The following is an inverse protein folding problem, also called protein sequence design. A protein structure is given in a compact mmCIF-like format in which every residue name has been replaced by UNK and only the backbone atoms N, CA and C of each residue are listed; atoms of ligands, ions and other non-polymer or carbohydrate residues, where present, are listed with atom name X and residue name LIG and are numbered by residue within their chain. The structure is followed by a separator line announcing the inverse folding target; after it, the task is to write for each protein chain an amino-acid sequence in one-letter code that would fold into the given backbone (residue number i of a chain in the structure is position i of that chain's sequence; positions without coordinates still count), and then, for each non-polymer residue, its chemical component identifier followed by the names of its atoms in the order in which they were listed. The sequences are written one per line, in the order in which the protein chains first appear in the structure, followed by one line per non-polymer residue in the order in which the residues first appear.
data_IF_991160406384
#
_entry.id   IF_991160406384
#
_cell.length_a   1.000
_cell.length_b   1.000
_cell.length_c   1.000
_cell.angle_alpha   90.00
_cell.angle_beta   90.00
_cell.angle_gamma   90.00
#
_symmetry.space_group_name_H-M   'P 1'
#
loop_
_entity.id
_entity.type
_entity.pdbx_description
1 polymer ?
#
# COMPACT_ATOMS: atom_id res chain seq x y z
N UNK A 1 5.78 -2.00 16.43
CA UNK A 1 6.50 -1.19 17.87
C UNK A 1 8.05 -0.33 16.76
N UNK A 2 7.78 1.09 16.93
CA UNK A 2 8.78 2.10 16.49
C UNK A 2 9.78 2.26 16.88
N UNK A 3 10.87 2.45 16.72
CA UNK A 3 11.99 2.94 17.30
C UNK A 3 12.53 4.43 16.43
N UNK A 4 13.15 5.12 17.31
CA UNK A 4 14.52 6.37 17.29
C UNK A 4 15.52 6.39 17.42
N UNK A 5 16.42 6.10 17.20
CA UNK A 5 17.84 6.24 17.16
C UNK A 5 18.52 7.13 18.08
N UNK A 6 17.70 8.49 17.60
CA UNK A 6 18.18 9.68 18.09
C UNK A 6 16.82 10.19 18.80
N UNK A 7 17.07 11.53 19.05
CA UNK A 7 15.79 12.25 19.56
C UNK A 7 14.62 12.40 18.76
N UNK A 8 13.69 11.92 19.37
CA UNK A 8 11.89 11.77 17.72
C UNK A 8 11.66 13.75 17.92
N UNK A 9 11.27 14.23 16.87
CA UNK A 9 11.16 15.61 16.53
C UNK A 9 9.63 15.08 16.22
N UNK A 10 9.11 14.13 15.92
CA UNK A 10 7.87 13.90 15.38
C UNK A 10 7.36 12.87 15.87
N UNK A 11 5.70 12.57 16.70
CA UNK A 11 5.21 11.89 16.84
C UNK A 11 5.16 10.62 16.37
N UNK A 12 4.51 9.31 16.65
CA UNK A 12 4.49 8.24 15.72
C UNK A 12 3.69 8.76 14.81
N UNK A 13 3.26 8.06 13.06
CA UNK A 13 2.87 8.51 12.38
C UNK A 13 1.32 8.00 12.50
N UNK A 14 0.20 9.46 12.05
CA UNK A 14 -1.70 8.91 12.67
C UNK A 14 -1.23 8.04 11.17
N UNK A 15 -2.49 7.10 11.30
CA UNK A 15 -2.96 6.36 10.50
C UNK A 15 -4.68 6.01 11.12
N UNK A 16 -5.58 7.34 10.67
CA UNK A 16 -6.59 7.48 10.88
C UNK A 16 -7.66 6.31 11.49
N UNK A 17 -7.38 5.26 10.35
CA UNK A 17 -7.93 4.06 10.00
C UNK A 17 -7.85 2.96 10.57
N UNK A 18 -6.93 3.18 11.72
CA UNK A 18 -6.58 1.92 12.83
C UNK A 18 -7.81 2.29 13.78
N UNK A 19 -8.40 3.38 13.98
CA UNK A 19 -9.15 3.83 15.00
C UNK A 19 -11.02 3.81 14.45
N UNK A 20 -11.20 3.10 13.29
CA UNK A 20 -12.69 2.51 13.02
C UNK A 20 -12.70 0.93 13.24
N UNK A 21 -13.52 0.83 14.02
CA UNK A 21 -14.15 -0.53 14.91
C UNK A 21 -14.62 -1.51 13.89
N UNK A 22 -14.70 -1.29 12.47
CA UNK A 22 -14.98 -2.22 11.91
C UNK A 22 -14.05 -2.97 11.28
N UNK A 23 -12.83 -2.11 11.13
CA UNK A 23 -11.55 -2.86 10.14
C UNK A 23 -10.76 -3.71 10.55
N UNK A 24 -10.99 -4.44 9.88
CA UNK A 24 -9.58 -5.88 10.27
C UNK A 24 -8.18 -5.70 10.08
N UNK A 25 -7.49 -5.68 10.81
CA UNK A 25 -5.77 -5.52 10.73
C UNK A 25 -5.47 -7.05 10.23
N UNK A 26 -4.98 -6.90 9.38
CA UNK A 26 -4.24 -8.59 8.70
C UNK A 26 -2.91 -7.46 8.72
N UNK A 27 -2.17 -8.19 9.77
CA UNK A 27 -0.40 -8.42 9.82
C UNK A 27 0.21 -9.82 8.68
N UNK A 28 1.05 -9.11 7.93
CA UNK A 28 1.08 -9.91 6.71
C UNK A 28 2.70 -10.76 7.32
N UNK A 29 2.80 -10.24 8.28
CA UNK A 29 4.25 -10.66 9.08
C UNK A 29 5.59 -9.97 8.64
N UNK A 30 6.46 -10.46 8.95
CA UNK A 30 8.20 -9.45 8.49
C UNK A 30 8.61 -10.28 7.44
N UNK A 31 8.94 -9.64 6.57
CA UNK A 31 9.91 -10.06 5.28
C UNK A 31 11.45 -10.00 5.26
N UNK A 32 12.43 -10.85 5.25
CA UNK A 32 13.31 -10.26 5.46
C UNK A 32 13.98 -10.02 4.06
N UNK A 33 14.46 -9.19 3.13
CA UNK A 33 15.12 -8.95 1.63
C UNK A 33 16.11 -8.07 1.43
N UNK A 34 16.73 -8.89 0.68
CA UNK A 34 18.03 -8.82 -0.06
C UNK A 34 17.92 -7.31 -0.86
N UNK A 35 17.52 -6.07 -0.52
CA UNK A 35 17.67 -4.92 -1.26
C UNK A 35 17.63 -3.81 0.37
N UNK A 36 18.30 -2.84 -0.80
CA UNK A 36 18.15 -1.43 0.33
C UNK A 36 16.63 -1.25 0.61
N UNK A 37 16.00 -0.61 1.59
CA UNK A 37 14.62 -0.33 2.29
C UNK A 37 14.39 0.32 1.15
N UNK A 38 15.12 1.69 0.30
CA UNK A 38 14.14 2.72 -0.42
C UNK A 38 13.63 1.80 -1.58
N UNK A 39 14.42 0.79 -2.19
CA UNK A 39 13.95 0.10 -3.73
C UNK A 39 12.93 -0.55 -2.89
N UNK A 40 12.48 -1.47 -1.87
CA UNK A 40 11.31 -1.72 -1.68
C UNK A 40 10.51 -1.06 -1.93
N UNK A 41 10.40 0.86 -1.09
CA UNK A 41 9.48 1.32 -1.07
C UNK A 41 8.69 1.84 -2.68
N UNK A 42 10.60 2.26 -3.51
CA UNK A 42 10.04 2.40 -4.88
C UNK A 42 8.99 1.36 -5.39
N UNK A 43 9.70 -0.07 -5.52
CA UNK A 43 8.76 -1.17 -5.96
C UNK A 43 7.73 -1.03 -5.26
N UNK A 44 7.07 -0.74 -4.12
CA UNK A 44 5.62 -0.64 -3.33
C UNK A 44 4.83 0.55 -4.17
N UNK A 45 5.24 1.50 -4.54
CA UNK A 45 4.81 2.98 -5.39
C UNK A 45 5.02 2.38 -6.89
N UNK A 46 4.97 1.60 -7.66
CA UNK A 46 5.12 1.40 -8.86
C UNK A 46 4.16 1.04 -9.03
N UNK A 47 3.55 1.14 -10.26
CA UNK A 47 2.00 0.53 -10.73
C UNK A 47 2.84 0.01 -12.10
N UNK A 48 3.60 0.15 -12.65
CA UNK A 48 4.34 0.06 -14.65
C UNK A 48 4.64 -1.48 -14.00
N UNK A 49 5.23 -1.93 -13.05
CA UNK A 49 5.39 -3.54 -13.28
C UNK A 49 3.77 -3.76 -13.08
N UNK A 50 2.80 -4.06 -12.74
CA UNK A 50 1.33 -4.84 -12.24
C UNK A 50 1.53 -5.74 -13.30
N UNK A 51 0.96 -4.96 -14.67
CA UNK A 51 1.35 -6.22 -15.44
C UNK A 51 2.00 -7.37 -16.15
N UNK A 52 2.97 -7.41 -15.37
CA UNK A 52 4.43 -8.24 -15.99
C UNK A 52 4.50 -8.91 -14.62
N UNK A 53 4.80 -8.35 -13.53
CA UNK A 53 5.32 -9.44 -12.24
C UNK A 53 3.99 -9.89 -11.53
N UNK A 54 2.90 -9.63 -11.66
CA UNK A 54 1.54 -9.40 -10.75
C UNK A 54 0.67 -10.23 -11.82
N UNK A 55 0.75 -10.30 -12.98
CA UNK A 55 0.36 -10.94 -13.55
C UNK A 55 -0.97 -11.63 -13.70
N UNK A 56 -2.58 -11.13 -14.27
CA UNK A 56 -3.63 -11.77 -13.91
C UNK A 56 -4.35 -11.34 -12.48
N UNK A 57 -3.35 -10.90 -11.66
CA UNK A 57 -4.10 -10.39 -10.55
C UNK A 57 -4.27 -8.82 -10.30
N UNK A 58 -3.00 -8.17 -10.42
CA UNK A 58 -2.97 -6.94 -9.87
C UNK A 58 -3.22 -5.98 -11.65
N UNK A 59 -2.65 -6.84 -12.69
CA UNK A 59 -2.78 -6.35 -14.39
C UNK A 59 -2.27 -7.05 -14.73
N UNK A 60 -2.61 -6.97 -16.26
CA UNK A 60 -2.39 -8.02 -17.60
C UNK A 60 -2.01 -7.08 -18.52
N UNK A 61 -1.45 -7.95 -19.45
CA UNK A 61 -1.34 -7.44 -20.67
C UNK A 61 -2.67 -7.84 -21.50
N UNK A 62 -3.55 -7.11 -23.15
CA UNK A 62 -2.39 -5.88 -23.35
C UNK A 62 -2.45 -4.95 -22.24
N UNK A 63 -3.38 -4.43 -21.17
CA UNK A 63 -3.67 -3.27 -20.46
C UNK A 63 -2.51 -2.89 -19.43
N UNK A 64 -1.43 -2.46 -20.38
CA UNK A 64 -0.34 -1.83 -19.32
C UNK A 64 0.00 -0.42 -19.03
N UNK A 65 -1.23 0.25 -19.31
CA UNK A 65 -1.08 1.79 -19.54
C UNK A 65 -1.08 1.86 -17.78
N UNK A 66 0.09 3.04 -17.47
CA UNK A 66 -0.16 3.59 -15.63
C UNK A 66 -0.73 4.97 -16.21
N UNK A 67 -2.25 5.28 -16.41
CA UNK A 67 -2.96 6.88 -16.40
C UNK A 67 -2.33 7.80 -16.10
N UNK A 68 -2.56 8.68 -16.87
CA UNK A 68 -2.12 10.07 -15.89
C UNK A 68 -2.42 10.01 -14.34
N UNK A 69 -1.78 10.81 -13.32
CA UNK A 69 -2.19 10.73 -12.01
C UNK A 69 -1.60 11.95 -11.84
N UNK A 70 -1.67 12.71 -10.30
CA UNK A 70 -1.38 13.98 -9.74
C UNK A 70 -0.40 13.60 -8.35
N UNK A 71 0.67 13.98 -8.25
CA UNK A 71 1.67 14.45 -7.58
C UNK A 71 1.56 15.77 -6.59
N UNK A 72 1.71 15.43 -5.50
CA UNK A 72 1.63 16.51 -4.52
C UNK A 72 2.86 16.62 -3.10
N UNK A 73 3.30 17.87 -3.37
CA UNK A 73 4.04 17.73 -1.93
C UNK A 73 3.50 18.66 -1.09
N UNK A 74 2.99 18.14 0.25
CA UNK A 74 2.28 18.47 0.80
C UNK A 74 3.06 19.08 2.41
N UNK A 75 3.42 19.97 2.42
CA UNK A 75 4.46 20.97 3.52
C UNK A 75 4.05 21.34 5.02
N UNK A 76 3.02 21.19 5.25
CA UNK A 76 2.04 21.08 6.35
C UNK A 76 3.04 19.70 7.45
N UNK A 77 2.60 19.10 6.59
CA UNK A 77 2.82 17.51 7.38
C UNK A 77 4.17 16.74 6.84
N UNK A 78 4.73 17.36 6.14
CA UNK A 78 6.04 16.67 5.26
C UNK A 78 5.56 15.62 4.62
N UNK A 79 5.07 15.08 3.28
CA UNK A 79 4.78 14.18 3.14
C UNK A 79 4.46 14.55 1.46
N UNK A 80 4.92 13.44 0.81
CA UNK A 80 4.13 13.61 -0.84
C UNK A 80 3.35 12.41 -0.90
N UNK A 81 2.05 12.82 -1.64
CA UNK A 81 1.05 11.92 -2.53
C UNK A 81 0.97 11.73 -3.71
N UNK A 82 0.56 10.33 -3.83
CA UNK A 82 -0.10 10.61 -5.57
C UNK A 82 -1.41 10.07 -5.21
N UNK A 83 -2.15 11.04 -5.95
CA UNK A 83 -3.74 11.36 -6.10
C UNK A 83 -4.51 10.73 -7.62
N UNK A 84 -4.90 10.25 -7.61
CA UNK A 84 -6.30 10.48 -9.15
C UNK A 84 -5.67 8.99 -10.01
N UNK A 85 -4.90 8.45 -9.09
CA UNK A 85 -4.45 7.21 -9.81
C UNK A 85 -5.23 5.43 -10.34
N UNK A 86 -5.51 5.54 -11.00
CA UNK A 86 -6.28 4.53 -11.43
C UNK A 86 -5.25 3.44 -12.28
N UNK A 87 -5.81 2.18 -12.17
CA UNK A 87 -5.46 1.08 -12.94
C UNK A 87 -5.69 -0.22 -13.43
N UNK A 88 -6.25 -0.65 -14.58
CA UNK A 88 -6.75 -2.06 -15.01
C UNK A 88 -6.49 -2.78 -13.98
N UNK A 89 -7.27 -3.66 -13.04
CA UNK A 89 -7.35 -5.04 -12.94
C UNK A 89 -7.98 -6.04 -12.80
N UNK A 90 -7.73 -7.21 -13.67
CA UNK A 90 -8.49 -8.31 -13.83
C UNK A 90 -8.93 -8.77 -12.57
N UNK A 91 -8.35 -8.95 -11.88
CA UNK A 91 -8.78 -9.16 -11.02
C UNK A 91 -8.71 -8.51 -9.52
N UNK A 92 -9.62 -7.50 -9.43
CA UNK A 92 -9.52 -6.22 -8.61
C UNK A 92 -9.71 -6.91 -6.80
N UNK A 93 -10.84 -7.69 -6.72
CA UNK A 93 -11.09 -8.66 -5.25
C UNK A 93 -10.86 -9.90 -6.21
N UNK A 94 -11.34 -11.09 -4.67
CA UNK A 94 -11.68 -12.38 -4.42
C UNK A 94 -13.06 -12.62 -5.07
N UNK A 95 -13.81 -11.26 -4.88
CA UNK A 95 -15.10 -11.14 -5.65
C UNK A 95 -15.53 -10.98 -6.82
N UNK A 96 -14.65 -10.44 -7.50
CA UNK A 96 -14.52 -9.79 -8.93
C UNK A 96 -15.13 -10.78 -9.56
N UNK A 97 -15.77 -10.64 -10.77
CA UNK A 97 -15.94 -11.86 -11.63
C UNK A 97 -15.82 -11.34 -13.35
N UNK A 98 -14.64 -10.08 -13.22
CA UNK A 98 -14.63 -9.22 -14.35
C UNK A 98 -13.46 -7.96 -13.64
N UNK A 99 -12.62 -7.88 -15.00
CA UNK A 99 -11.36 -6.56 -14.99
C UNK A 99 -12.16 -5.29 -14.49
N UNK A 100 -11.77 -4.20 -13.51
CA UNK A 100 -12.30 -3.45 -13.55
C UNK A 100 -11.21 -2.30 -13.42
N UNK A 101 -11.92 -0.95 -13.59
CA UNK A 101 -10.56 -0.02 -13.18
C UNK A 101 -10.67 0.45 -11.85
N UNK A 102 -9.29 0.04 -11.30
CA UNK A 102 -9.38 0.47 -9.73
C UNK A 102 -8.41 1.60 -9.46
N UNK A 103 -9.18 2.04 -8.31
CA UNK A 103 -8.68 3.84 -7.73
C UNK A 103 -7.47 3.48 -7.12
N UNK A 104 -6.36 4.17 -7.40
CA UNK A 104 -5.37 4.63 -5.86
C UNK A 104 -4.98 5.54 -5.39
N UNK A 105 -5.03 5.75 -4.47
CA UNK A 105 -3.90 6.67 -3.72
C UNK A 105 -2.80 6.35 -3.01
N UNK A 106 -1.53 7.02 -2.96
CA UNK A 106 -0.19 6.63 -1.98
C UNK A 106 0.23 7.65 -1.53
N UNK A 107 0.24 7.25 -0.42
CA UNK A 107 0.66 8.49 0.92
C UNK A 107 2.43 7.74 1.00
N UNK A 108 3.10 8.56 0.65
CA UNK A 108 4.47 8.45 1.51
C UNK A 108 4.69 9.57 2.75
N UNK A 109 4.55 8.77 3.68
CA UNK A 109 4.71 9.72 4.96
C UNK A 109 5.89 10.08 5.69
N UNK A 110 6.87 8.92 5.38
CA UNK A 110 8.47 9.45 5.42
C UNK A 110 9.05 8.75 4.80
N UNK A 111 10.56 8.52 4.27
CA UNK A 111 11.17 7.56 3.41
C UNK A 111 11.22 6.26 3.49
N UNK A 112 10.55 5.35 4.60
CA UNK A 112 10.42 4.26 4.81
C UNK A 112 8.67 3.59 5.37
N UNK A 113 7.85 4.65 5.58
CA UNK A 113 6.67 4.31 5.75
C UNK A 113 5.70 4.83 4.59
N UNK A 114 4.77 3.65 3.76
CA UNK A 114 4.45 4.09 2.61
C UNK A 114 2.94 3.85 2.93
N UNK A 115 1.71 4.07 2.34
CA UNK A 115 0.36 3.52 2.68
C UNK A 115 -0.66 3.54 0.98
N UNK A 116 -1.14 2.66 0.38
CA UNK A 116 -2.07 2.63 -0.41
C UNK A 116 -3.29 2.43 0.22
N UNK A 117 -4.36 3.26 -0.50
CA UNK A 117 -5.27 3.62 -0.43
C UNK A 117 -6.07 2.56 -1.98
N UNK A 118 -7.05 1.54 -1.38
CA UNK A 118 -7.10 1.45 -2.53
C UNK A 118 -8.84 1.06 -2.32
N UNK A 119 -9.42 1.32 -4.05
CA UNK A 119 -10.89 0.81 -3.88
C UNK A 119 -11.61 -0.13 -2.97
N UNK A 120 -12.35 -0.13 -2.26
CA UNK A 120 -12.85 -1.02 -1.32
C UNK A 120 -14.17 -1.72 -2.05
N UNK A 121 -14.04 -2.75 -2.60
CA UNK A 121 -15.37 -3.85 -3.20
C UNK A 121 -16.79 -3.95 -2.29
N UNK A 122 -16.49 -3.48 -0.80
CA UNK A 122 -17.95 -3.82 -0.08
C UNK A 122 -17.98 -2.60 0.73
N UNK A 123 -17.55 -1.34 0.17
CA UNK A 123 -17.89 0.16 0.91
C UNK A 123 -17.27 1.42 -0.41
N UNK A 124 -18.67 1.91 -1.32
CA UNK A 124 -18.70 3.07 -1.43
C UNK A 124 -17.24 4.39 -1.60
N UNK A 125 -17.75 4.41 -0.39
CA UNK A 125 -16.98 5.43 0.11
C UNK A 125 -15.90 5.50 1.34
N UNK A 126 -15.33 4.53 1.54
CA UNK A 126 -14.18 4.17 1.78
C UNK A 126 -12.87 3.54 1.08
N UNK A 127 -11.57 3.40 1.67
CA UNK A 127 -11.06 2.54 0.87
C UNK A 127 -9.87 1.57 1.87
N UNK A 128 -10.11 0.58 1.03
CA UNK A 128 -8.99 -0.16 1.99
C UNK A 128 -7.12 0.40 1.76
N UNK A 129 -6.56 -0.22 3.39
CA UNK A 129 -5.96 0.60 3.27
C UNK A 129 -4.47 -0.11 3.61
N UNK A 130 -3.28 -0.52 2.55
CA UNK A 130 -2.15 -1.18 2.89
C UNK A 130 -1.12 -0.33 3.42
N UNK A 131 -0.56 -0.62 4.32
CA UNK A 131 0.62 -0.19 4.67
C UNK A 131 1.43 -0.99 5.07
N UNK A 132 3.13 0.42 3.94
CA UNK A 132 4.00 -0.69 3.93
C UNK A 132 5.24 -0.19 5.00
N UNK A 133 5.99 -0.55 6.41
CA UNK A 133 7.00 0.09 6.71
C UNK A 133 8.23 -0.95 6.56
N UNK A 134 9.04 -0.17 6.13
CA UNK A 134 10.41 -0.84 5.92
C UNK A 134 11.66 -0.52 6.86
N UNK A 135 11.87 -1.39 8.05
CA UNK A 135 13.39 -1.30 8.37
C UNK A 135 14.31 -1.60 7.87
N UNK A 136 15.45 -0.50 7.49
CA UNK A 136 16.55 -0.55 6.92
C UNK A 136 17.39 -1.68 8.19
N UNK A 137 18.37 -2.30 7.44
CA UNK A 137 18.82 -3.42 8.72
C UNK A 137 21.02 -3.12 8.18
N UNK A 138 21.10 -3.20 6.86
CA UNK A 138 22.08 -3.39 6.37
C UNK A 138 21.82 -1.63 4.47
N UNK A 139 22.93 -1.36 3.91
CA UNK A 139 22.68 -0.81 2.91
C UNK A 139 21.84 -1.20 1.93
N UNK A 140 22.37 -2.87 1.41
CA UNK A 140 21.49 -3.55 0.75
C UNK A 140 20.47 -4.48 1.38
N UNK A 141 20.03 -4.91 2.79
CA UNK A 141 19.54 -5.46 3.48
C UNK A 141 17.97 -5.06 4.12
N UNK A 142 16.98 -4.95 4.31
CA UNK A 142 15.90 -4.82 5.03
C UNK A 142 14.97 -5.58 5.75
N UNK A 143 14.43 -5.24 6.40
CA UNK A 143 12.75 -6.00 6.36
C UNK A 143 11.54 -5.26 6.34
N UNK A 144 10.42 -5.92 5.25
CA UNK A 144 9.19 -5.46 5.00
C UNK A 144 8.29 -6.14 6.33
N UNK A 145 7.31 -4.68 6.39
CA UNK A 145 6.14 -5.30 7.44
C UNK A 145 5.01 -4.26 6.98
N UNK A 146 4.21 -5.39 5.80
CA UNK A 146 3.48 -5.23 5.40
C UNK A 146 2.37 -5.35 6.31
N UNK A 147 0.93 -4.25 6.46
CA UNK A 147 -0.36 -4.43 7.18
C UNK A 147 -1.15 -3.56 6.14
N UNK A 148 -2.64 -4.58 6.68
CA UNK A 148 -3.61 -4.24 5.51
C UNK A 148 -4.68 -4.06 6.71
N UNK A 149 -5.75 -3.24 6.43
CA UNK A 149 -6.96 -2.21 7.04
C UNK A 149 -7.79 -2.51 5.99
N UNK A 150 -8.83 -4.10 5.99
CA UNK A 150 -9.37 -3.77 5.34
C UNK A 150 -10.61 -3.71 5.62
N UNK A 151 -11.90 -3.82 4.85
CA UNK A 151 -13.32 -3.45 5.43
C UNK A 151 -13.62 -4.85 5.03
N UNK A 152 -13.79 -6.25 5.35
CA UNK A 152 -14.31 -7.67 5.02
C UNK A 152 -14.52 -8.14 6.25
N UNK A 153 -16.02 -8.58 6.05
CA UNK A 153 -16.57 -9.34 7.60
C UNK A 153 -16.70 -10.99 6.88
N UNK A 154 -16.69 -11.15 6.16
CA UNK A 154 -16.74 -12.13 5.22
C UNK A 154 -15.59 -13.56 4.73
N UNK A 155 -14.68 -12.67 4.59
CA UNK A 155 -13.30 -13.76 4.14
C UNK A 155 -12.65 -13.99 5.34
N UNK A 156 -12.04 -15.32 5.68
CA UNK A 156 -11.21 -15.96 6.68
C UNK A 156 -9.83 -14.94 6.52
N UNK A 157 -8.91 -15.00 7.83
CA UNK A 157 -7.94 -14.24 7.99
C UNK A 157 -6.80 -14.92 7.67
N UNK A 158 -6.78 -16.36 6.91
CA UNK A 158 -5.66 -17.13 6.08
C UNK A 158 -6.28 -16.87 4.86
N UNK A 159 -7.01 -16.29 4.30
CA UNK A 159 -7.80 -16.14 2.93
C UNK A 159 -7.24 -14.48 1.97
N UNK A 160 -6.96 -13.50 3.38
CA UNK A 160 -6.40 -12.29 3.51
C UNK A 160 -5.08 -12.21 3.35
N UNK A 161 -4.27 -13.16 3.61
CA UNK A 161 -3.01 -13.17 3.85
C UNK A 161 -2.09 -13.66 3.02
#
# INVERSE_FOLDING_TARGET
LGVTLGAPERDVLPIPETQEDDRRWVICGAVSVRASGLRIVENFLDMAHFPFVHTDILGAEPHTEVRHYTTEIRRDVDEVWATNCEFFQPQAALSATGGIMTQYMYRVANPFAVMLYKTCPNSANRWDVICLFVQPVEPDRCRAHPVMFLIDDVSTTAALV
#
